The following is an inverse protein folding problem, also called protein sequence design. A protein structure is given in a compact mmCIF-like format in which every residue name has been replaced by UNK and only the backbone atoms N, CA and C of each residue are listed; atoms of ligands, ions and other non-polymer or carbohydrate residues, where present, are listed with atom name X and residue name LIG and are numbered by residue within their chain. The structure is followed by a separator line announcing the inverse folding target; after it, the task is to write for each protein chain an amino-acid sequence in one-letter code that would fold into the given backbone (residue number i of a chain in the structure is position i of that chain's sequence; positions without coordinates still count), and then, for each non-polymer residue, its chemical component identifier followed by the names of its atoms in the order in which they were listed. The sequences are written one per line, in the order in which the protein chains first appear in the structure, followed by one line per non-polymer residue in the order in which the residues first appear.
data_IF_740287643121
#
_entry.id   IF_740287643121
#
_cell.length_a   1.000
_cell.length_b   1.000
_cell.length_c   1.000
_cell.angle_alpha   90.00
_cell.angle_beta   90.00
_cell.angle_gamma   90.00
#
_symmetry.space_group_name_H-M   'P 1'
#
loop_
_entity.id
_entity.type
_entity.pdbx_description
1 polymer ?
#
# COMPACT_ATOMS: atom_id res chain seq x y z
N UNK A 1 -54.25 -8.28 -25.97
CA UNK A 1 -54.76 -7.61 -25.35
C UNK A 1 -53.76 -7.12 -24.19
N UNK A 2 -53.55 -5.71 -24.27
CA UNK A 2 -53.77 -4.66 -23.81
C UNK A 2 -53.84 -4.83 -22.30
N UNK A 3 -53.70 -3.82 -21.22
CA UNK A 3 -53.00 -2.66 -20.99
C UNK A 3 -52.89 -1.97 -20.01
N UNK A 4 -52.05 -1.76 -19.56
CA UNK A 4 -51.59 -0.78 -18.18
C UNK A 4 -50.71 0.20 -18.25
N UNK A 5 -51.26 0.85 -19.70
CA UNK A 5 -50.37 2.57 -19.91
C UNK A 5 -51.11 3.22 -19.23
N UNK A 6 -50.74 4.09 -18.21
CA UNK A 6 -51.22 5.45 -18.05
C UNK A 6 -50.56 5.86 -16.50
N UNK A 7 -49.62 6.79 -16.63
CA UNK A 7 -49.39 7.82 -16.02
C UNK A 7 -48.04 7.79 -16.57
N UNK A 8 -47.76 8.67 -17.20
CA UNK A 8 -47.37 10.21 -16.80
C UNK A 8 -46.86 10.26 -18.48
N UNK A 9 -47.38 11.49 -19.38
CA UNK A 9 -47.26 11.55 -20.71
C UNK A 9 -46.63 13.42 -20.50
N UNK A 10 -45.67 13.95 -20.56
CA UNK A 10 -45.40 15.56 -20.91
C UNK A 10 -43.84 15.59 -20.54
N UNK A 11 -42.67 15.82 -21.42
CA UNK A 11 -42.62 16.35 -22.11
C UNK A 11 -41.82 17.93 -21.66
N UNK A 12 -40.84 18.83 -22.06
CA UNK A 12 -40.45 18.40 -23.85
C UNK A 12 -39.18 19.62 -23.41
N UNK A 13 -37.82 19.38 -23.57
CA UNK A 13 -36.88 20.32 -24.40
C UNK A 13 -36.69 21.25 -23.73
N UNK A 14 -35.77 21.46 -23.11
CA UNK A 14 -34.50 22.53 -24.35
C UNK A 14 -33.42 23.74 -23.21
N UNK A 15 -32.01 23.86 -24.00
CA UNK A 15 -31.25 24.86 -24.05
C UNK A 15 -30.59 25.24 -22.59
N UNK A 16 -29.94 26.14 -22.39
CA UNK A 16 -28.53 26.31 -23.15
C UNK A 16 -27.26 26.45 -22.55
N UNK A 17 -25.97 26.05 -22.82
CA UNK A 17 -24.96 26.91 -23.04
C UNK A 17 -24.14 27.80 -21.91
N UNK A 18 -22.95 27.47 -22.34
CA UNK A 18 -21.60 28.18 -21.78
C UNK A 18 -21.79 29.26 -20.55
N UNK A 19 -20.75 29.33 -19.83
CA UNK A 19 -19.59 30.32 -19.39
C UNK A 19 -18.20 29.63 -19.16
N UNK A 20 -17.41 30.00 -19.63
CA UNK A 20 -16.03 29.35 -19.32
C UNK A 20 -15.26 31.17 -18.98
N UNK A 21 -14.78 30.86 -17.79
CA UNK A 21 -13.20 32.03 -17.73
C UNK A 21 -13.98 33.24 -17.23
N UNK A 22 -13.73 34.20 -16.11
CA UNK A 22 -12.99 35.16 -15.73
C UNK A 22 -12.56 35.29 -14.25
N UNK A 23 -11.40 35.71 -14.19
CA UNK A 23 -10.49 35.84 -13.49
C UNK A 23 -10.66 37.07 -12.67
N UNK A 24 -10.82 38.01 -11.80
CA UNK A 24 -10.38 39.18 -11.49
C UNK A 24 -9.70 39.03 -9.58
N UNK A 25 -9.05 39.72 -8.95
CA UNK A 25 -8.72 39.82 -7.88
C UNK A 25 -8.69 41.53 -7.57
N UNK A 26 -9.30 41.71 -6.00
CA UNK A 26 -8.57 43.01 -5.66
C UNK A 26 -9.06 42.44 -3.93
N UNK A 27 -8.32 43.36 -3.19
CA UNK A 27 -7.95 42.72 -1.89
C UNK A 27 -9.26 43.32 -0.94
N UNK A 28 -8.54 42.78 0.80
CA UNK A 28 -9.85 43.38 1.82
C UNK A 28 -9.87 42.79 3.39
N UNK A 29 -8.63 41.90 3.79
CA UNK A 29 -8.84 41.66 5.09
C UNK A 29 -9.99 41.33 6.36
N UNK A 30 -8.86 40.33 6.99
CA UNK A 30 -9.28 39.68 8.22
C UNK A 30 -10.10 38.72 8.37
N UNK A 31 -9.49 37.49 9.08
CA UNK A 31 -10.01 36.39 9.84
C UNK A 31 -8.84 35.56 9.63
N UNK A 32 -7.95 35.66 10.97
CA UNK A 32 -6.98 34.20 11.17
C UNK A 32 -8.08 33.45 12.12
N UNK A 33 -7.96 31.94 10.73
CA UNK A 33 -8.12 30.73 11.36
C UNK A 33 -6.73 29.85 10.84
N UNK A 34 -6.23 29.68 11.95
CA UNK A 34 -4.86 28.64 11.63
C UNK A 34 -5.61 27.29 11.72
N UNK A 35 -5.21 26.79 10.81
CA UNK A 35 -6.04 25.27 10.15
C UNK A 35 -4.04 25.07 9.81
N UNK A 36 -3.12 24.68 10.41
CA UNK A 36 -2.25 23.96 9.89
C UNK A 36 -2.51 23.09 9.61
N UNK A 37 -2.51 23.40 8.06
CA UNK A 37 -2.17 22.16 6.92
C UNK A 37 -0.84 21.90 7.13
N UNK A 38 -0.59 20.81 7.69
CA UNK A 38 0.84 20.03 7.22
C UNK A 38 1.38 20.12 5.80
N UNK A 39 1.18 20.83 5.27
CA UNK A 39 2.04 20.63 3.20
C UNK A 39 2.76 18.92 3.73
N UNK A 40 2.98 18.03 3.98
CA UNK A 40 3.52 17.22 3.79
C UNK A 40 3.89 17.18 2.14
N UNK A 41 5.28 17.64 2.68
CA UNK A 41 6.27 17.97 1.30
C UNK A 41 6.66 16.35 0.71
N UNK A 42 5.82 15.67 0.03
CA UNK A 42 5.94 15.45 -1.25
C UNK A 42 7.23 15.94 -1.89
N UNK A 43 7.89 14.42 -2.55
CA UNK A 43 9.09 14.95 -3.38
C UNK A 43 8.45 14.65 -4.55
N UNK A 44 8.29 16.19 -5.68
CA UNK A 44 8.38 16.18 -6.71
C UNK A 44 8.68 14.59 -7.62
N UNK A 45 7.46 14.31 -8.30
CA UNK A 45 7.55 12.88 -9.27
C UNK A 45 9.06 13.01 -10.08
N UNK A 46 9.81 13.75 -10.52
CA UNK A 46 11.04 14.36 -10.98
C UNK A 46 11.90 14.12 -10.13
N UNK A 47 12.02 14.22 -9.15
CA UNK A 47 13.12 13.82 -7.99
C UNK A 47 13.24 12.96 -7.27
N UNK A 48 12.11 11.90 -8.17
CA UNK A 48 12.39 10.59 -7.47
C UNK A 48 13.61 9.12 -8.66
N UNK A 49 13.71 9.98 -9.38
CA UNK A 49 15.14 9.02 -9.71
C UNK A 49 16.45 8.58 -8.94
N UNK A 50 16.24 9.00 -7.88
CA UNK A 50 17.61 8.49 -6.96
C UNK A 50 16.69 7.53 -5.78
N UNK A 51 15.88 7.17 -5.68
CA UNK A 51 15.23 6.24 -4.36
C UNK A 51 14.82 4.89 -5.11
N UNK A 52 15.04 4.23 -4.53
CA UNK A 52 15.51 2.67 -4.22
C UNK A 52 13.93 2.13 -3.54
N UNK A 53 13.02 1.27 -4.08
CA UNK A 53 12.10 0.25 -3.03
C UNK A 53 12.87 -0.77 -2.47
N UNK A 54 13.27 -1.11 -1.32
CA UNK A 54 13.70 -2.51 -1.06
C UNK A 54 12.86 -3.51 -0.67
N UNK A 55 12.86 -4.99 -1.51
CA UNK A 55 12.46 -5.71 -1.52
C UNK A 55 12.76 -6.81 -0.64
N UNK A 56 12.62 -7.53 0.22
CA UNK A 56 13.17 -8.88 0.58
C UNK A 56 11.76 -10.08 0.73
N UNK A 57 12.13 -11.26 0.59
CA UNK A 57 11.72 -12.28 0.62
C UNK A 57 12.69 -13.49 -0.06
N UNK A 58 11.76 -14.86 0.61
CA UNK A 58 12.51 -16.05 -0.15
C UNK A 58 12.18 -16.37 -1.62
N UNK A 59 13.29 -15.81 -2.46
CA UNK A 59 13.31 -16.06 -3.50
C UNK A 59 13.57 -17.43 -4.13
N UNK A 60 14.23 -18.24 -3.69
CA UNK A 60 14.97 -19.35 -3.56
C UNK A 60 14.14 -20.24 -1.81
N UNK A 61 14.61 -21.58 -2.19
CA UNK A 61 14.15 -22.79 -1.03
C UNK A 61 12.26 -22.88 -1.07
N UNK A 62 12.12 -23.38 -0.19
CA UNK A 62 10.03 -24.45 0.06
C UNK A 62 9.64 -23.27 -0.32
N UNK A 63 9.87 -21.62 0.36
CA UNK A 63 8.90 -20.40 0.60
C UNK A 63 9.11 -19.70 -1.05
N UNK A 64 9.58 -19.98 -2.32
CA UNK A 64 10.20 -19.19 -2.90
C UNK A 64 8.92 -18.85 -3.63
N UNK A 65 8.21 -19.60 -4.37
CA UNK A 65 6.65 -19.18 -4.54
C UNK A 65 6.20 -17.58 -3.93
N UNK A 66 6.22 -17.77 -2.72
CA UNK A 66 5.45 -16.41 -1.93
C UNK A 66 6.23 -15.34 -2.78
N UNK A 67 7.81 -15.14 -2.04
CA UNK A 67 9.16 -13.98 -2.92
C UNK A 67 9.15 -13.34 -4.10
N UNK A 68 9.11 -14.56 -5.07
CA UNK A 68 8.96 -14.69 -6.28
C UNK A 68 7.60 -13.55 -7.21
N UNK A 69 6.50 -14.12 -6.32
CA UNK A 69 5.08 -13.64 -6.69
C UNK A 69 5.25 -12.22 -5.93
N UNK A 70 5.60 -11.94 -4.72
CA UNK A 70 5.73 -10.73 -4.50
C UNK A 70 6.75 -9.65 -4.74
N UNK A 71 8.25 -10.23 -5.19
CA UNK A 71 8.76 -9.24 -6.25
C UNK A 71 8.35 -8.88 -7.56
N UNK A 72 7.85 -9.62 -8.08
CA UNK A 72 7.42 -9.83 -9.62
C UNK A 72 6.02 -8.68 -9.33
N UNK A 73 5.05 -8.54 -8.48
CA UNK A 73 3.81 -7.82 -7.97
C UNK A 73 4.62 -6.22 -7.76
N UNK A 74 6.08 -6.14 -6.84
CA UNK A 74 6.70 -4.87 -6.62
C UNK A 74 7.25 -4.25 -7.95
N UNK A 75 7.93 -4.97 -8.51
CA UNK A 75 8.78 -4.44 -9.99
C UNK A 75 8.00 -4.30 -10.95
N UNK A 76 6.41 -4.87 -11.12
CA UNK A 76 5.29 -4.20 -11.95
C UNK A 76 4.58 -2.60 -11.36
N UNK A 77 4.24 -2.77 -10.32
CA UNK A 77 3.54 -2.01 -9.52
C UNK A 77 4.23 -0.69 -9.84
N UNK A 78 5.76 -0.54 -9.25
CA UNK A 78 7.02 0.31 -9.77
C UNK A 78 6.94 0.48 -11.50
N UNK A 79 7.23 -0.48 -12.16
CA UNK A 79 7.21 -0.13 -13.41
C UNK A 79 6.10 0.64 -13.86
N UNK A 80 4.96 0.78 -13.56
CA UNK A 80 3.89 1.16 -13.68
C UNK A 80 3.96 2.78 -13.33
N UNK A 81 3.97 2.61 -12.42
CA UNK A 81 4.31 4.33 -11.79
C UNK A 81 4.98 4.97 -12.54
N UNK A 82 6.56 4.43 -12.78
CA UNK A 82 8.08 5.08 -13.25
C UNK A 82 7.47 5.45 -14.67
N UNK A 83 6.51 4.59 -15.30
CA UNK A 83 5.83 4.89 -16.70
C UNK A 83 4.53 6.47 -16.81
N UNK A 84 3.94 5.80 -15.60
CA UNK A 84 3.11 7.10 -15.53
C UNK A 84 3.08 8.35 -14.66
N UNK A 85 4.60 8.55 -14.64
CA UNK A 85 5.05 9.84 -13.54
C UNK A 85 6.40 10.37 -13.82
N UNK A 86 7.14 9.22 -15.10
CA UNK A 86 8.22 10.29 -15.85
C UNK A 86 9.40 9.90 -14.89
N UNK A 87 9.12 8.82 -13.87
CA UNK A 87 10.46 9.03 -12.43
C UNK A 87 10.87 7.43 -12.93
N UNK A 88 11.92 7.64 -12.45
CA UNK A 88 13.22 6.25 -12.47
C UNK A 88 13.52 5.39 -10.73
N UNK A 89 12.50 5.33 -10.16
CA UNK A 89 12.34 4.51 -9.12
C UNK A 89 13.02 2.80 -9.45
N UNK A 90 14.35 2.38 -8.31
CA UNK A 90 14.53 1.19 -8.82
C UNK A 90 13.84 0.73 -7.53
N UNK A 91 13.85 -0.93 -7.80
CA UNK A 91 13.72 -1.83 -6.99
C UNK A 91 14.70 -2.58 -6.11
N UNK A 92 15.58 -2.80 -5.46
CA UNK A 92 16.39 -3.97 -4.65
C UNK A 92 15.82 -4.95 -4.29
N UNK A 93 16.11 -6.36 -4.87
CA UNK A 93 15.60 -7.13 -4.28
C UNK A 93 16.49 -8.11 -3.60
N UNK A 94 16.27 -8.79 -2.48
CA UNK A 94 17.49 -10.02 -1.31
C UNK A 94 16.52 -10.53 -1.38
N UNK A 95 17.36 -12.15 -1.58
CA UNK A 95 16.60 -13.18 -0.98
C UNK A 95 16.64 -13.51 0.51
N UNK A 96 16.11 -13.60 0.98
CA UNK A 96 15.69 -14.19 2.69
C UNK A 96 15.69 -15.17 2.61
N UNK A 97 15.55 -16.42 1.66
CA UNK A 97 15.92 -17.97 2.14
C UNK A 97 14.22 -18.35 2.89
N UNK A 98 13.29 -17.59 3.50
CA UNK A 98 12.53 -18.12 4.46
C UNK A 98 13.15 -17.42 5.84
N UNK A 99 14.41 -17.19 6.38
CA UNK A 99 15.27 -17.11 7.39
C UNK A 99 15.43 -15.36 8.08
N UNK A 100 14.75 -15.62 9.22
CA UNK A 100 14.76 -14.77 10.30
C UNK A 100 15.78 -13.67 10.44
N UNK A 101 17.39 -14.65 10.34
CA UNK A 101 18.66 -13.64 10.59
C UNK A 101 19.01 -12.93 9.26
N UNK A 102 18.48 -13.75 8.18
CA UNK A 102 18.98 -13.22 6.63
C UNK A 102 17.95 -12.17 6.58
N UNK A 103 16.88 -12.00 6.73
CA UNK A 103 16.12 -11.10 7.03
C UNK A 103 16.60 -9.81 7.57
N UNK A 104 16.94 -10.15 8.65
CA UNK A 104 17.49 -8.50 9.66
C UNK A 104 18.88 -7.97 9.10
N UNK A 105 19.38 -8.94 8.58
CA UNK A 105 20.77 -8.63 7.84
C UNK A 105 20.40 -7.77 6.14
N UNK A 106 19.44 -8.26 5.68
CA UNK A 106 19.17 -7.45 4.73
C UNK A 106 18.15 -5.97 5.32
N UNK A 107 17.49 -6.28 6.15
CA UNK A 107 16.84 -4.83 6.63
C UNK A 107 18.04 -3.67 7.29
N UNK A 108 18.45 -4.68 7.83
CA UNK A 108 20.43 -3.39 8.24
C UNK A 108 20.92 -2.89 6.86
N UNK A 109 21.01 -3.31 6.22
CA UNK A 109 21.43 -3.26 4.62
C UNK A 109 20.26 -2.27 4.06
N UNK A 110 19.12 -2.09 4.17
CA UNK A 110 18.50 -1.58 3.51
C UNK A 110 18.33 0.06 4.20
N UNK A 111 17.76 -0.26 5.56
CA UNK A 111 18.06 1.09 6.46
C UNK A 111 19.31 2.18 6.83
N UNK A 112 20.54 1.42 6.47
CA UNK A 112 21.63 1.86 6.18
C UNK A 112 21.75 2.77 4.72
N UNK A 113 21.24 2.39 3.73
CA UNK A 113 21.25 3.09 2.41
C UNK A 113 20.25 4.51 2.53
N UNK A 114 20.91 5.72 2.24
CA UNK A 114 19.50 6.77 2.12
C UNK A 114 18.98 6.93 0.84
N UNK A 115 19.16 6.06 0.12
CA UNK A 115 18.29 6.04 -1.03
C UNK A 115 17.33 4.72 -0.70
N UNK A 116 17.01 4.06 0.49
CA UNK A 116 15.85 3.29 0.43
C UNK A 116 14.98 3.97 1.11
N UNK A 117 13.72 4.30 0.18
CA UNK A 117 12.67 4.77 0.87
C UNK A 117 11.65 4.67 1.50
N UNK A 118 11.28 2.90 1.52
CA UNK A 118 10.86 1.78 1.94
C UNK A 118 10.77 1.14 1.64
N UNK A 119 10.34 -0.37 2.34
CA UNK A 119 10.50 -1.86 2.27
C UNK A 119 9.32 -2.49 1.87
N UNK A 120 8.75 -2.91 0.68
CA UNK A 120 7.66 -4.24 0.89
C UNK A 120 8.60 -5.46 0.62
N UNK A 121 8.38 -6.27 1.75
CA UNK A 121 8.66 -7.31 2.35
C UNK A 121 8.92 -7.71 3.82
N UNK A 122 9.42 -8.50 3.80
CA UNK A 122 9.28 -9.40 5.11
C UNK A 122 8.13 -10.54 4.92
N UNK A 123 8.11 -11.63 3.66
CA UNK A 123 7.11 -12.25 3.03
C UNK A 123 6.62 -13.22 3.71
N UNK A 124 7.36 -13.78 4.35
CA UNK A 124 6.79 -14.53 5.37
C UNK A 124 6.08 -14.42 6.79
N UNK A 125 5.63 -14.52 7.49
CA UNK A 125 5.18 -14.04 8.64
C UNK A 125 6.47 -13.86 9.75
N UNK A 126 7.01 -15.29 9.99
CA UNK A 126 8.80 -15.60 10.66
C UNK A 126 9.26 -14.12 10.02
N UNK A 127 9.59 -14.08 8.84
CA UNK A 127 10.45 -12.52 8.40
C UNK A 127 10.05 -11.13 8.73
N UNK A 128 8.82 -10.65 8.56
CA UNK A 128 8.17 -9.79 8.73
C UNK A 128 8.31 -9.75 10.59
N UNK A 129 7.70 -10.44 11.02
CA UNK A 129 8.04 -10.13 12.65
C UNK A 129 9.68 -9.96 12.97
N UNK A 130 10.33 -10.22 12.42
CA UNK A 130 12.09 -10.26 13.04
C UNK A 130 12.14 -8.68 12.51
N UNK A 131 11.70 -8.46 11.11
CA UNK A 131 11.87 -7.10 11.20
C UNK A 131 11.20 -5.80 11.73
N UNK A 132 9.47 -6.00 11.67
CA UNK A 132 9.08 -5.11 12.60
C UNK A 132 9.16 -4.80 13.51
N UNK A 133 9.61 -5.74 14.65
CA UNK A 133 10.46 -5.68 15.93
C UNK A 133 11.73 -5.21 16.01
N UNK A 134 12.57 -5.11 14.98
CA UNK A 134 13.92 -4.71 14.67
C UNK A 134 13.53 -2.95 14.59
N UNK A 135 12.41 -2.79 13.84
CA UNK A 135 12.55 -1.39 13.47
C UNK A 135 11.48 -0.59 14.04
N UNK A 136 11.22 -0.63 15.12
CA UNK A 136 11.14 0.64 16.15
C UNK A 136 11.67 1.64 16.45
N UNK A 137 12.45 1.37 16.42
CA UNK A 137 13.77 2.66 16.02
C UNK A 137 14.30 3.76 14.75
N UNK A 138 13.22 3.05 14.15
CA UNK A 138 13.64 3.13 12.63
C UNK A 138 12.53 3.93 11.98
N UNK A 139 12.99 4.91 10.73
CA UNK A 139 11.61 5.63 10.51
C UNK A 139 11.26 4.92 8.49
N UNK A 140 11.98 3.84 8.64
CA UNK A 140 11.75 3.78 6.84
C UNK A 140 10.22 2.54 7.18
N UNK A 141 9.58 2.99 6.65
CA UNK A 141 7.90 2.24 6.00
C UNK A 141 8.48 0.97 5.76
N UNK A 142 8.05 -0.05 6.53
CA UNK A 142 8.04 -1.27 5.89
C UNK A 142 6.33 -2.25 5.49
N UNK A 143 6.13 -2.22 4.51
CA UNK A 143 4.55 -3.21 4.09
C UNK A 143 5.02 -4.55 3.98
N UNK A 144 4.61 -5.07 5.05
CA UNK A 144 4.30 -6.85 4.65
C UNK A 144 3.27 -7.13 3.90
N UNK A 145 3.73 -8.04 2.46
CA UNK A 145 2.64 -8.21 1.50
C UNK A 145 1.49 -9.40 1.34
N UNK A 146 2.26 -10.18 2.91
CA UNK A 146 1.60 -11.08 2.61
C UNK A 146 2.00 -11.72 4.10
N UNK A 147 2.77 -11.45 5.27
CA UNK A 147 2.77 -11.79 6.71
C UNK A 147 1.17 -11.37 7.47
N UNK A 148 0.70 -12.78 7.60
CA UNK A 148 -0.80 -12.66 8.49
C UNK A 148 -0.19 -13.22 9.91
N UNK A 149 0.64 -13.26 10.55
CA UNK A 149 0.91 -13.07 12.07
C UNK A 149 0.46 -12.45 12.19
N UNK A 150 -0.57 -11.96 13.79
CA UNK A 150 -1.09 -10.73 14.51
C UNK A 150 0.28 -10.10 14.74
N UNK A 151 1.07 -10.33 15.18
CA UNK A 151 2.42 -9.90 16.30
C UNK A 151 3.14 -8.85 15.17
N UNK A 152 3.13 -9.12 13.92
CA UNK A 152 3.27 -8.08 12.75
C UNK A 152 3.39 -6.96 12.82
N UNK A 153 2.21 -6.49 12.98
CA UNK A 153 1.45 -4.80 13.69
C UNK A 153 1.39 -4.41 14.87
N UNK A 154 1.09 -5.90 15.32
CA UNK A 154 0.40 -5.09 16.83
C UNK A 154 1.69 -5.23 17.98
N UNK A 155 2.78 -5.78 17.72
CA UNK A 155 4.45 -5.94 18.17
C UNK A 155 5.42 -5.16 17.51
N UNK A 156 4.67 -4.70 15.86
CA UNK A 156 5.69 -3.55 15.48
C UNK A 156 5.29 -1.71 15.65
N UNK A 157 6.66 -1.64 14.73
CA UNK A 157 6.88 -0.21 15.44
C UNK A 157 5.67 0.61 14.69
N UNK A 158 5.58 1.63 14.72
CA UNK A 158 4.38 2.87 13.94
C UNK A 158 4.98 2.90 12.36
N UNK A 159 6.27 2.85 11.98
CA UNK A 159 6.55 2.47 10.57
C UNK A 159 5.96 0.96 10.05
N UNK A 160 5.44 0.38 10.64
CA UNK A 160 5.06 -1.26 9.98
C UNK A 160 3.45 -1.44 9.52
N UNK A 161 3.09 -1.68 8.56
CA UNK A 161 2.37 -2.04 7.98
C UNK A 161 1.91 -3.50 7.42
N UNK A 162 0.49 -3.78 6.57
CA UNK A 162 0.17 -4.91 6.40
C UNK A 162 -0.38 -4.49 5.04
N UNK A 163 -0.22 -5.45 3.74
CA UNK A 163 -1.37 -5.32 3.06
C UNK A 163 -2.67 -6.37 2.89
N UNK A 164 -2.63 -7.57 3.69
CA UNK A 164 -2.94 -8.55 3.81
C UNK A 164 -4.18 -8.73 5.14
N UNK A 165 -4.84 -9.37 5.19
CA UNK A 165 -5.23 -9.98 7.05
C UNK A 165 -4.49 -10.41 7.65
N UNK A 166 -4.82 -10.52 8.69
CA UNK A 166 -4.53 -11.19 9.87
C UNK A 166 -4.98 -13.40 10.15
N UNK A 167 -4.40 -13.80 10.97
CA UNK A 167 -4.56 -15.04 10.79
C UNK A 167 -5.75 -15.30 11.85
N UNK A 168 -5.80 -14.45 12.99
CA UNK A 168 -7.29 -14.53 13.63
C UNK A 168 -8.32 -14.34 12.66
N UNK A 169 -8.68 -13.18 12.03
CA UNK A 169 -9.41 -12.86 10.84
C UNK A 169 -9.74 -14.00 9.62
N UNK A 170 -8.51 -14.35 9.51
CA UNK A 170 -8.73 -15.98 8.79
C UNK A 170 -9.14 -16.67 9.23
N UNK A 171 -8.86 -17.29 10.56
CA UNK A 171 -9.25 -18.66 11.35
C UNK A 171 -11.08 -17.97 11.76
N UNK A 172 -11.34 -16.92 11.71
CA UNK A 172 -12.80 -16.45 12.08
C UNK A 172 -13.10 -16.71 10.78
N UNK A 173 -12.85 -16.78 9.97
CA UNK A 173 -13.49 -16.47 8.64
C UNK A 173 -13.60 -18.35 8.37
N UNK A 174 -13.08 -18.65 8.33
CA UNK A 174 -12.67 -19.98 8.14
C UNK A 174 -13.55 -21.28 9.20
N UNK A 175 -13.71 -20.66 10.68
CA UNK A 175 -14.74 -21.07 11.35
C UNK A 175 -15.93 -21.11 11.30
N UNK A 176 -16.50 -19.29 10.98
CA UNK A 176 -17.99 -19.06 10.43
C UNK A 176 -18.69 -19.96 9.00
N UNK A 177 -17.43 -20.17 7.90
CA UNK A 177 -18.00 -21.05 6.87
C UNK A 177 -17.92 -22.17 6.92
N UNK A 178 -17.42 -22.80 7.87
CA UNK A 178 -17.39 -24.48 8.39
C UNK A 178 -18.65 -24.81 9.38
N UNK A 179 -19.06 -23.75 10.22
CA UNK A 179 -19.93 -23.91 11.27
C UNK A 179 -21.92 -23.18 10.12
N UNK A 180 -21.47 -22.26 9.69
CA UNK A 180 -22.57 -21.95 9.82
C UNK A 180 -22.99 -21.91 7.74
N UNK A 181 -22.30 -22.73 7.23
CA UNK A 181 -22.29 -23.16 5.44
C UNK A 181 -21.99 -24.27 5.23
N UNK A 182 -21.17 -25.00 6.02
CA UNK A 182 -21.08 -26.29 5.98
C UNK A 182 -21.84 -27.17 6.77
N UNK A 183 -22.48 -26.54 7.76
CA UNK A 183 -22.75 -26.81 9.27
C UNK A 183 -22.19 -28.50 9.42
N UNK A 184 -20.74 -28.00 9.38
CA UNK A 184 -19.58 -28.89 10.57
C UNK A 184 -19.57 -28.66 11.67
N UNK A 185 -19.93 -29.42 12.83
CA UNK A 185 -19.75 -29.14 14.22
C UNK A 185 -18.62 -29.64 15.06
#
# INVERSE_FOLDING_TARGET
MMSFKKLVKGGLAALMALSLAACEASEGSSGKSTSTETTSDYVAAGDLKSYTIGTLGPTTGDYAVYGLAVTNAVKLAVEDYNAAKGTNIKVDVQDSQGDQTQALNIYNKFVSDTKVAGIIGGTVSGESYAIAVQSKDTGVPIITPSGTAANITDEGGPNVFRACYTDPQQAKQVADFTYETLGLK
#
